data_IF_128177477380
#
_entry.id   IF_128177477380
#
_cell.length_a   1.000
_cell.length_b   1.000
_cell.length_c   1.000
_cell.angle_alpha   90.00
_cell.angle_beta   90.00
_cell.angle_gamma   90.00
#
_symmetry.space_group_name_H-M   'P 1'
#
loop_
_entity.id
_entity.type
_entity.pdbx_description
1 polymer ?
#
# COMPACT_ATOMS: atom_id res chain seq x y z
N UNK A 1 3.78 -17.66 -16.71
CA UNK A 1 4.64 -16.15 -17.19
C UNK A 1 3.87 -15.12 -15.88
N UNK A 2 2.69 -14.96 -15.92
CA UNK A 2 1.62 -13.92 -14.89
C UNK A 2 2.61 -14.52 -13.49
N UNK A 3 1.84 -16.15 -13.22
CA UNK A 3 1.97 -16.35 -12.05
C UNK A 3 3.79 -16.29 -11.20
N UNK A 4 4.79 -16.43 -12.22
CA UNK A 4 5.83 -15.46 -11.70
C UNK A 4 6.50 -14.56 -11.67
N UNK A 5 5.53 -12.89 -12.54
CA UNK A 5 5.37 -11.98 -12.66
C UNK A 5 5.21 -11.71 -10.86
N UNK A 6 4.24 -12.45 -10.59
CA UNK A 6 3.00 -12.24 -9.51
C UNK A 6 3.33 -12.25 -8.08
N UNK A 7 4.60 -13.48 -8.14
CA UNK A 7 4.99 -14.06 -7.26
C UNK A 7 6.40 -13.70 -6.73
N UNK A 8 7.15 -12.64 -8.04
CA UNK A 8 8.33 -11.28 -7.86
C UNK A 8 8.18 -10.14 -7.06
N UNK A 9 6.10 -9.94 -7.54
CA UNK A 9 5.71 -8.26 -6.98
C UNK A 9 5.74 -8.64 -5.62
N UNK A 10 4.94 -10.19 -5.02
CA UNK A 10 4.52 -10.83 -3.71
C UNK A 10 6.10 -10.60 -2.83
N UNK A 11 7.16 -11.53 -3.34
CA UNK A 11 8.22 -10.95 -2.52
C UNK A 11 8.69 -9.94 -2.67
N UNK A 12 8.50 -9.15 -3.66
CA UNK A 12 8.96 -7.72 -3.19
C UNK A 12 8.75 -6.99 -2.02
N UNK A 13 7.17 -6.89 -2.36
CA UNK A 13 6.55 -6.19 -1.05
C UNK A 13 6.40 -6.36 0.20
N UNK A 14 6.80 -8.05 0.35
CA UNK A 14 7.21 -8.67 1.43
C UNK A 14 8.43 -8.09 1.71
N UNK A 15 9.27 -8.01 0.99
CA UNK A 15 10.75 -7.66 1.77
C UNK A 15 10.77 -6.19 1.95
N UNK A 16 10.23 -5.24 1.43
CA UNK A 16 10.23 -3.38 1.60
C UNK A 16 9.60 -3.12 1.77
N UNK A 17 7.71 -4.07 2.26
CA UNK A 17 7.26 -3.38 2.55
C UNK A 17 6.35 -3.83 3.86
N UNK A 18 6.00 -5.23 3.82
CA UNK A 18 5.61 -5.80 5.31
C UNK A 18 6.40 -6.15 6.17
N UNK A 19 7.31 -6.53 6.11
CA UNK A 19 8.96 -6.77 6.71
C UNK A 19 9.21 -5.25 7.77
N UNK A 20 8.89 -4.28 6.99
CA UNK A 20 9.06 -3.12 7.65
C UNK A 20 8.05 -2.93 8.67
N UNK A 21 6.68 -2.89 7.85
CA UNK A 21 5.76 -2.87 9.16
C UNK A 21 5.47 -3.69 9.88
N UNK A 22 5.99 -4.91 10.05
CA UNK A 22 5.93 -6.05 10.91
C UNK A 22 7.46 -6.14 12.12
N UNK A 23 8.57 -5.62 11.67
CA UNK A 23 9.33 -5.52 12.52
C UNK A 23 10.29 -4.65 12.49
N UNK A 24 9.74 -3.75 12.24
CA UNK A 24 10.58 -2.40 12.40
C UNK A 24 9.97 -1.80 14.57
N UNK A 25 11.02 -1.51 15.35
CA UNK A 25 10.37 -1.55 16.67
C UNK A 25 9.46 -0.20 16.56
N UNK A 26 10.01 1.05 15.84
CA UNK A 26 9.21 2.37 16.18
C UNK A 26 8.63 2.22 15.23
N UNK A 27 7.28 2.76 15.28
CA UNK A 27 5.88 2.44 14.31
C UNK A 27 5.87 3.52 13.59
N UNK A 28 6.41 4.58 14.02
CA UNK A 28 6.17 6.01 12.82
C UNK A 28 7.59 5.84 12.05
N UNK A 29 8.39 4.95 12.21
CA UNK A 29 9.58 4.84 11.61
C UNK A 29 9.27 3.64 10.34
N UNK A 30 8.77 2.52 11.02
CA UNK A 30 7.46 1.85 10.38
C UNK A 30 6.96 2.24 8.97
N UNK A 31 6.34 2.81 9.51
CA UNK A 31 4.92 4.30 8.24
C UNK A 31 5.72 4.78 7.51
N UNK A 32 6.32 5.87 7.52
CA UNK A 32 8.07 6.54 7.03
C UNK A 32 8.39 5.51 5.96
N UNK A 33 8.63 4.24 6.41
CA UNK A 33 9.84 3.08 5.44
C UNK A 33 8.50 2.24 4.37
N UNK A 34 7.46 1.93 4.98
CA UNK A 34 6.32 2.11 3.82
C UNK A 34 6.08 3.13 2.99
N UNK A 35 5.55 4.15 3.30
CA UNK A 35 5.47 5.10 2.65
C UNK A 35 6.27 4.98 1.42
N UNK A 36 7.59 5.47 1.73
CA UNK A 36 9.14 5.84 0.99
C UNK A 36 8.92 4.45 -0.10
N UNK A 37 9.11 3.03 0.57
CA UNK A 37 8.90 2.36 -0.58
C UNK A 37 7.82 2.18 -1.56
N UNK A 38 6.88 2.49 -1.02
CA UNK A 38 5.44 2.59 -2.09
C UNK A 38 5.98 3.68 -3.13
N UNK A 39 6.15 5.09 -2.55
CA UNK A 39 6.53 5.86 -3.77
C UNK A 39 7.68 5.40 -4.70
N UNK A 40 8.98 4.67 -4.15
CA UNK A 40 9.79 4.28 -4.80
C UNK A 40 9.40 3.57 -5.65
N UNK A 41 8.44 2.25 -5.56
CA UNK A 41 7.87 0.99 -6.12
C UNK A 41 7.11 1.46 -7.44
N UNK A 42 6.36 2.13 -7.14
CA UNK A 42 5.39 3.14 -8.50
C UNK A 42 5.97 3.96 -8.88
N UNK A 43 7.20 4.38 -8.92
CA UNK A 43 8.09 5.56 -9.87
C UNK A 43 7.04 6.82 -9.51
N UNK A 44 6.73 7.18 -8.62
CA UNK A 44 6.19 8.63 -8.33
C UNK A 44 5.23 8.15 -9.48
N UNK A 45 4.32 7.87 -8.89
CA UNK A 45 2.71 7.46 -9.61
C UNK A 45 3.30 7.05 -11.34
N UNK A 46 3.87 6.70 -11.93
CA UNK A 46 4.18 6.41 -13.33
C UNK A 46 4.09 5.01 -13.26
N UNK A 47 4.25 4.04 -12.73
CA UNK A 47 3.58 2.72 -12.79
C UNK A 47 2.05 2.30 -12.41
N UNK A 48 1.66 1.64 -12.95
CA UNK A 48 0.00 1.01 -11.73
C UNK A 48 0.52 0.33 -11.20
N UNK A 49 -0.53 0.00 -10.27
CA UNK A 49 -0.58 -1.51 -9.70
C UNK A 49 -0.68 -3.07 -10.73
N UNK A 50 0.28 -3.50 -10.69
CA UNK A 50 -0.10 -4.88 -11.64
C UNK A 50 -1.08 -5.73 -10.94
N UNK A 51 -1.26 -6.10 -9.63
CA UNK A 51 -2.45 -6.42 -9.03
C UNK A 51 -3.34 -5.82 -8.74
N UNK A 52 -3.80 -4.74 -9.12
CA UNK A 52 -4.91 -3.71 -9.53
C UNK A 52 -5.64 -3.67 -10.57
N UNK A 53 -4.85 -3.76 -11.78
CA UNK A 53 -5.18 -3.97 -12.99
C UNK A 53 -5.66 -5.47 -13.06
N UNK A 54 -5.11 -6.72 -12.47
CA UNK A 54 -5.31 -7.54 -12.52
C UNK A 54 -7.06 -8.34 -11.90
N UNK A 55 -7.15 -7.60 -11.07
CA UNK A 55 -8.00 -6.90 -10.37
C UNK A 55 -9.18 -6.97 -10.65
N UNK A 56 -9.21 -5.91 -11.31
CA UNK A 56 -10.21 -4.87 -12.43
C UNK A 56 -10.09 -5.69 -13.88
N UNK A 57 -9.62 -6.70 -14.40
CA UNK A 57 -9.89 -7.45 -15.34
C UNK A 57 -10.30 -8.63 -15.36
N UNK A 58 -10.50 -9.14 -16.93
CA UNK A 58 -11.53 -10.97 -16.76
C UNK A 58 -10.49 -11.69 -16.14
N UNK A 59 -9.38 -11.52 -15.55
CA UNK A 59 -8.08 -12.21 -15.14
C UNK A 59 -8.30 -12.87 -13.39
N UNK A 60 -9.14 -11.75 -12.87
CA UNK A 60 -9.23 -12.29 -11.47
C UNK A 60 -9.61 -13.17 -11.17
N UNK A 61 -10.17 -14.37 -11.65
CA UNK A 61 -10.61 -15.44 -10.75
C UNK A 61 -9.63 -16.72 -10.92
N UNK A 62 -8.59 -16.51 -12.08
CA UNK A 62 -7.36 -17.01 -12.32
C UNK A 62 -6.67 -16.79 -10.68
N UNK A 63 -6.65 -15.65 -10.27
CA UNK A 63 -5.31 -14.87 -9.47
C UNK A 63 -5.94 -14.63 -7.85
N UNK A 64 -6.90 -15.13 -7.95
CA UNK A 64 -7.96 -14.86 -6.93
C UNK A 64 -7.43 -14.49 -5.40
N UNK A 65 -6.51 -16.02 -5.07
CA UNK A 65 -5.54 -16.04 -4.02
C UNK A 65 -4.33 -15.18 -3.94
N UNK A 66 -3.69 -14.88 -4.78
CA UNK A 66 -2.73 -14.17 -5.20
C UNK A 66 -3.04 -12.67 -4.76
N UNK A 67 -4.23 -12.26 -5.38
CA UNK A 67 -4.89 -11.04 -5.32
C UNK A 67 -5.40 -10.83 -3.57
N UNK A 68 -6.12 -11.79 -3.09
CA UNK A 68 -6.15 -11.89 -2.11
C UNK A 68 -5.25 -11.49 -0.65
N UNK A 69 -4.52 -12.20 -1.01
CA UNK A 69 -3.60 -12.48 0.11
C UNK A 69 -2.20 -10.99 -0.34
N UNK A 70 -1.91 -10.23 -0.66
CA UNK A 70 -1.41 -9.01 -1.61
C UNK A 70 -2.56 -8.11 -0.53
N UNK A 71 -3.64 -8.16 -0.84
CA UNK A 71 -4.43 -6.92 -0.54
C UNK A 71 -5.00 -6.95 1.27
N UNK A 72 -4.59 -8.44 1.75
CA UNK A 72 -5.41 -8.65 2.81
C UNK A 72 -3.78 -8.74 3.80
N UNK A 73 -2.50 -8.72 3.37
CA UNK A 73 -1.31 -8.92 4.35
C UNK A 73 -1.19 -7.06 4.39
N UNK A 74 -1.20 -6.58 3.34
CA UNK A 74 -0.93 -5.31 3.59
C UNK A 74 -2.03 -4.09 4.41
N UNK A 75 -2.80 -4.52 4.08
CA UNK A 75 -4.32 -3.84 5.33
C UNK A 75 -4.01 -4.68 6.63
N UNK A 76 -3.60 -5.40 6.74
CA UNK A 76 -3.37 -6.23 8.11
C UNK A 76 -1.90 -5.70 8.98
N UNK A 77 -1.16 -5.83 8.08
CA UNK A 77 0.17 -5.50 8.52
C UNK A 77 0.33 -3.71 9.08
N UNK A 78 -0.52 -3.18 8.15
CA UNK A 78 -0.47 -1.73 8.05
C UNK A 78 -1.67 -1.36 9.53
N UNK A 79 -2.87 -2.13 9.97
CA UNK A 79 -3.83 -1.81 10.33
C UNK A 79 -3.03 -2.43 12.12
N UNK A 80 -1.73 -3.20 12.09
CA UNK A 80 -1.14 -4.01 13.27
C UNK A 80 0.04 -2.69 13.98
N UNK A 81 0.65 -2.23 12.65
CA UNK A 81 1.27 -0.83 12.99
C UNK A 81 0.69 0.28 13.42
N UNK A 82 -0.20 0.59 12.71
CA UNK A 82 -1.45 1.50 13.30
C UNK A 82 -1.44 1.86 14.96
N UNK A 83 -2.09 0.60 15.13
CA UNK A 83 -2.54 -0.19 16.18
C UNK A 83 -1.16 0.51 17.21
N UNK A 84 0.13 -0.11 16.73
CA UNK A 84 1.29 0.02 18.19
C UNK A 84 1.57 1.49 17.68
N UNK A 85 0.94 2.28 16.28
CA UNK A 85 1.74 3.75 16.75
C UNK A 85 0.66 4.65 17.61
N UNK A 86 -0.53 4.34 18.34
CA UNK A 86 -1.53 4.60 19.14
C UNK A 86 -2.83 4.81 18.69
N UNK A 87 -3.61 4.43 17.41
CA UNK A 87 -4.17 4.71 16.33
C UNK A 87 -5.15 3.77 17.86
N UNK A 88 -6.57 4.67 17.80
CA UNK A 88 -7.44 3.58 18.51
C UNK A 88 -7.95 2.09 17.13
N UNK A 89 -7.79 0.70 18.17
CA UNK A 89 -7.96 -0.10 17.27
C UNK A 89 -9.11 -0.46 16.94
N UNK A 90 -10.41 0.26 17.04
CA UNK A 90 -11.09 0.62 16.82
C UNK A 90 -11.61 1.03 14.76
N UNK A 91 -10.60 2.14 14.79
CA UNK A 91 -10.07 2.83 13.79
C UNK A 91 -8.92 2.08 12.82
N UNK A 92 -8.31 1.52 13.01
CA UNK A 92 -6.76 1.04 12.76
C UNK A 92 -7.43 -0.32 11.05
N UNK A 93 -8.88 -0.89 11.22
CA UNK A 93 -8.97 -1.66 10.07
C UNK A 93 -9.29 -0.73 8.85
N UNK A 94 -10.39 0.34 9.12
CA UNK A 94 -10.73 1.14 8.48
C UNK A 94 -9.71 2.28 7.96
N UNK A 95 -8.91 2.60 8.86
CA UNK A 95 -7.88 3.44 7.99
C UNK A 95 -6.97 3.02 6.99
N UNK A 96 -6.62 1.34 7.63
CA UNK A 96 -5.68 0.60 6.56
C UNK A 96 -6.64 0.54 5.71
N UNK A 97 -7.75 0.27 5.49
CA UNK A 97 -8.28 -0.18 4.34
C UNK A 97 -8.39 1.61 3.65
N UNK A 98 -8.53 2.75 4.21
CA UNK A 98 -8.86 3.99 3.32
C UNK A 98 -7.33 4.49 2.94
N UNK A 99 -6.26 3.57 3.29
CA UNK A 99 -4.56 4.11 3.33
C UNK A 99 -4.60 3.32 1.84
N UNK A 100 -4.89 1.97 2.04
CA UNK A 100 -4.74 1.22 0.82
C UNK A 100 -5.18 1.39 -0.28
N UNK A 101 -6.78 1.60 -0.39
CA UNK A 101 -7.64 2.07 -1.14
C UNK A 101 -7.33 3.37 -1.82
N UNK A 102 -6.35 4.25 -1.36
CA UNK A 102 -6.25 5.79 -1.59
C UNK A 102 -4.70 5.39 -2.15
N UNK A 103 -4.02 5.23 -2.08
CA UNK A 103 -3.15 4.50 -2.47
C UNK A 103 -3.32 4.15 -4.53
N UNK A 104 -4.54 2.73 -4.18
CA UNK A 104 -4.35 2.14 -5.58
C UNK A 104 -5.52 3.24 -6.17
N UNK A 105 -6.42 4.14 -5.97
CA UNK A 105 -7.30 5.11 -6.11
C UNK A 105 -6.21 6.45 -6.94
N UNK A 106 -5.18 6.73 -6.39
CA UNK A 106 -4.20 7.94 -6.82
C UNK A 106 -3.28 7.49 -7.96
N UNK A 107 -2.83 5.90 -8.11
CA UNK A 107 -2.51 5.80 -8.95
C UNK A 107 -3.19 5.44 -10.53
N UNK A 108 -4.38 5.33 -10.21
CA UNK A 108 -5.37 5.04 -11.50
C UNK A 108 -5.43 6.70 -12.02
N UNK A 109 -5.77 7.71 -10.57
CA UNK A 109 -5.76 9.61 -11.14
C UNK A 109 -4.70 9.64 -11.60
N UNK A 110 -3.65 9.55 -11.32
CA UNK A 110 -2.19 10.04 -11.89
C UNK A 110 -2.20 9.53 -13.36
N UNK A 111 -2.48 8.31 -13.33
CA UNK A 111 -2.33 7.83 -15.12
C UNK A 111 -3.60 8.47 -15.97
N UNK A 112 -4.88 8.63 -15.13
CA UNK A 112 -6.06 8.96 -16.07
C UNK A 112 -5.43 10.38 -16.20
N UNK A 113 -5.12 11.11 -15.25
CA UNK A 113 -5.37 12.73 -15.96
C UNK A 113 -3.56 13.71 -16.58
N UNK A 114 -2.50 12.05 -17.06
CA UNK A 114 -1.42 12.36 -17.42
C UNK A 114 -0.67 13.27 -15.97
N UNK A 115 -0.33 13.16 -14.72
CA UNK A 115 -0.48 13.87 -13.93
C UNK A 115 0.50 12.95 -12.68
N UNK A 116 1.89 12.88 -12.93
CA UNK A 116 2.19 11.53 -12.01
C UNK A 116 2.15 12.74 -10.43
N UNK A 117 2.27 13.73 -10.48
CA UNK A 117 2.30 14.62 -9.36
C UNK A 117 0.92 14.27 -8.59
N UNK A 118 -0.10 13.93 -8.98
CA UNK A 118 -1.42 13.86 -8.30
C UNK A 118 -1.41 12.57 -7.39
N UNK A 119 -0.49 11.03 -7.53
CA UNK A 119 -0.38 10.14 -6.82
C UNK A 119 0.53 10.55 -5.68
N UNK A 120 1.63 11.50 -5.73
CA UNK A 120 2.69 12.26 -4.44
C UNK A 120 1.72 12.95 -3.52
N UNK A 121 0.44 13.65 -4.29
CA UNK A 121 0.01 14.62 -3.29
C UNK A 121 -0.71 13.72 -2.25
N UNK A 122 -1.62 12.28 -2.78
CA UNK A 122 -2.26 11.97 -2.51
C UNK A 122 -1.46 11.32 -1.32
N UNK A 123 -0.61 10.47 -1.62
CA UNK A 123 0.39 9.49 -0.68
C UNK A 123 0.92 10.09 0.66
N UNK A 124 1.38 11.87 0.40
CA UNK A 124 1.36 12.59 1.23
C UNK A 124 0.36 13.20 2.17
N UNK A 125 -0.91 13.22 1.78
CA UNK A 125 -1.92 13.28 2.59
C UNK A 125 -2.31 11.82 3.34
N UNK A 126 -1.97 11.06 3.17
CA UNK A 126 -2.42 9.61 3.79
C UNK A 126 -1.46 9.18 4.40
N UNK A 127 -0.03 10.01 4.20
CA UNK A 127 0.83 9.75 5.64
C UNK A 127 0.48 10.58 6.48
N UNK A 128 0.20 11.46 6.63
CA UNK A 128 -0.14 12.50 7.52
C UNK A 128 -1.17 12.62 8.32
N UNK A 129 -2.14 10.87 7.84
CA UNK A 129 -3.09 10.47 8.66
C UNK A 129 -2.54 9.10 9.36
N UNK A 130 -1.59 8.67 8.76
CA UNK A 130 -0.70 7.28 9.50
C UNK A 130 -0.05 8.40 10.93
N UNK A 131 -0.05 9.15 10.54
CA UNK A 131 1.23 9.47 12.21
C UNK A 131 0.93 10.53 12.86
N UNK A 132 1.14 10.35 14.05
CA UNK A 132 0.34 11.72 15.21
C UNK A 132 0.63 12.93 14.67
N UNK A 133 -0.22 13.78 14.77
CA UNK A 133 -0.17 15.04 14.75
C UNK A 133 1.28 15.85 15.60
N UNK A 134 2.33 16.21 15.26
CA UNK A 134 3.57 16.41 16.11
C UNK A 134 2.83 17.52 16.54
N UNK A 135 2.38 17.49 18.31
CA UNK A 135 2.55 18.03 19.48
C UNK A 135 3.19 19.80 19.50
#
# INVERSE_FOLDING_TARGET
>A
MAEAVLGDIAAWFRTHIFDALRNTENSEQALETMFAGVDSYFRQGRRLCLMGVIAASGAHDRFARELNGYFSDWRADLAATLERAGTPKAECNALAEEIVGGIQGALILARSLDDPGAFGRVLARLKTRCLPASS
#
